data_IF_518250406946
#
_entry.id   IF_518250406946
#
_cell.length_a   1.000
_cell.length_b   1.000
_cell.length_c   1.000
_cell.angle_alpha   90.00
_cell.angle_beta   90.00
_cell.angle_gamma   90.00
#
_symmetry.space_group_name_H-M   'P 1'
#
loop_
_entity.id
_entity.type
_entity.pdbx_description
1 polymer ?
#
# COMPACT_ATOMS: atom_id res chain seq x y z
N UNK A 1 -11.08 -18.97 5.85
CA UNK A 1 -10.00 -19.11 4.73
C UNK A 1 -9.07 -18.33 5.13
N UNK A 2 -7.41 -18.46 4.09
CA UNK A 2 -6.12 -17.93 4.18
C UNK A 2 -6.23 -16.19 3.86
N UNK A 3 -7.48 -16.30 3.04
CA UNK A 3 -7.87 -15.34 1.85
C UNK A 3 -9.03 -14.11 3.21
N UNK A 4 -9.64 -13.96 3.82
CA UNK A 4 -10.29 -13.39 4.88
C UNK A 4 -9.38 -13.23 5.71
N UNK A 5 -8.31 -12.58 5.82
CA UNK A 5 -7.15 -11.75 6.62
C UNK A 5 -7.22 -10.98 5.88
N UNK A 6 -6.77 -11.21 4.59
CA UNK A 6 -6.62 -9.95 3.41
C UNK A 6 -8.10 -9.33 3.27
N UNK A 7 -8.78 -10.24 3.07
CA UNK A 7 -9.78 -8.80 2.61
C UNK A 7 -9.77 -7.93 4.01
N UNK A 8 -10.17 -8.42 5.14
CA UNK A 8 -10.47 -7.42 6.12
C UNK A 8 -8.99 -6.58 6.39
N UNK A 9 -8.08 -6.69 6.03
CA UNK A 9 -6.86 -5.93 5.78
C UNK A 9 -7.04 -5.04 5.17
N UNK A 10 -7.81 -5.16 3.84
CA UNK A 10 -7.82 -4.18 2.57
C UNK A 10 -9.36 -3.48 2.95
N UNK A 11 -10.35 -4.10 3.99
CA UNK A 11 -11.93 -3.14 4.27
C UNK A 11 -11.31 -2.00 5.34
N UNK A 12 -10.16 -2.51 6.64
CA UNK A 12 -9.67 -1.78 7.22
C UNK A 12 -8.77 -0.62 6.95
N UNK A 13 -8.17 -0.83 5.77
CA UNK A 13 -7.20 0.43 4.92
C UNK A 13 -8.20 1.68 4.34
N UNK A 14 -9.60 0.71 3.96
CA UNK A 14 -10.36 1.57 3.16
C UNK A 14 -11.16 2.78 3.81
N UNK A 15 -11.59 1.55 5.61
CA UNK A 15 -12.14 1.97 6.36
C UNK A 15 -11.33 3.70 7.10
N UNK A 16 -10.02 3.21 6.95
CA UNK A 16 -8.96 4.51 7.73
C UNK A 16 -8.73 5.65 6.17
N UNK A 17 -9.26 5.26 5.06
CA UNK A 17 -9.56 6.41 4.04
C UNK A 17 -7.73 6.21 3.23
N UNK A 18 -7.18 5.32 3.20
CA UNK A 18 -5.70 5.09 2.84
C UNK A 18 -5.72 4.44 1.32
N UNK A 19 -5.05 5.45 0.58
CA UNK A 19 -5.13 4.81 -0.72
C UNK A 19 -4.31 4.09 -0.78
N UNK A 20 -4.46 2.82 -1.44
CA UNK A 20 -3.56 1.45 -1.79
C UNK A 20 -2.84 1.65 -3.11
N UNK A 21 -2.00 1.33 -3.25
CA UNK A 21 -1.44 0.43 -4.02
C UNK A 21 -0.57 -0.59 -3.58
N UNK A 22 -1.08 -2.15 -4.37
CA UNK A 22 -0.34 -3.25 -4.00
C UNK A 22 0.41 -3.65 -5.10
N UNK A 23 1.25 -4.20 -5.50
CA UNK A 23 2.48 -4.79 -6.69
C UNK A 23 2.76 -5.94 -6.28
N UNK A 24 3.05 -6.61 -6.79
CA UNK A 24 3.75 -7.97 -7.09
C UNK A 24 5.27 -8.09 -7.01
N UNK A 25 5.62 -8.45 -5.92
CA UNK A 25 7.22 -7.84 -5.35
C UNK A 25 7.83 -9.56 -5.63
N UNK A 26 8.88 -9.82 -6.76
CA UNK A 26 9.57 -11.27 -6.35
C UNK A 26 10.86 -11.02 -5.70
N UNK A 27 10.73 -12.17 -5.04
CA UNK A 27 12.39 -12.12 -3.95
C UNK A 27 12.62 -13.81 -3.37
N UNK A 28 13.94 -13.73 -4.16
CA UNK A 28 14.51 -15.05 -3.53
C UNK A 28 13.57 -16.71 -4.23
N UNK A 29 12.79 -15.98 -5.56
CA UNK A 29 11.95 -17.03 -5.65
C UNK A 29 10.45 -16.97 -5.68
N UNK A 30 10.36 -16.36 -4.80
CA UNK A 30 9.00 -16.45 -3.66
C UNK A 30 8.25 -15.33 -4.24
N UNK A 31 6.82 -15.16 -4.59
CA UNK A 31 6.08 -14.44 -5.44
C UNK A 31 5.40 -13.43 -3.78
N UNK A 32 5.78 -12.27 -3.46
CA UNK A 32 5.20 -11.28 -2.19
C UNK A 32 4.05 -10.08 -2.87
N UNK A 33 2.85 -10.48 -2.51
CA UNK A 33 1.65 -9.19 -2.23
C UNK A 33 2.07 -8.26 -1.60
N UNK A 34 2.75 -7.22 -2.35
CA UNK A 34 3.06 -6.01 -1.10
C UNK A 34 1.92 -4.81 -1.34
N UNK A 35 1.88 -4.71 0.13
CA UNK A 35 0.65 -3.80 0.05
C UNK A 35 1.12 -2.32 0.72
N UNK A 36 0.93 -0.94 -0.42
CA UNK A 36 1.67 0.14 0.11
C UNK A 36 0.70 1.35 0.68
N UNK A 37 0.24 1.83 1.32
CA UNK A 37 -0.22 3.01 1.38
C UNK A 37 0.49 4.30 0.81
N UNK A 38 -0.27 4.56 -0.09
CA UNK A 38 -0.12 5.97 -0.98
C UNK A 38 -0.54 7.48 -0.42
N UNK A 39 0.54 7.92 -0.46
CA UNK A 39 -0.33 9.50 0.37
C UNK A 39 -0.35 10.30 -0.87
N UNK A 40 -2.28 10.24 -1.02
CA UNK A 40 -2.44 11.43 -2.10
C UNK A 40 -2.98 12.70 -1.57
N UNK A 41 -2.40 13.50 -2.13
CA UNK A 41 -3.41 14.65 -1.37
C UNK A 41 -2.08 15.85 -1.08
N UNK A 42 -2.53 16.85 -0.50
CA UNK A 42 -0.92 18.27 0.31
C UNK A 42 -0.72 17.75 1.98
N UNK A 43 -0.98 16.37 2.46
CA UNK A 43 -0.68 15.70 3.27
C UNK A 43 0.96 16.27 3.49
N UNK A 44 1.34 16.85 4.35
CA UNK A 44 2.61 17.09 4.89
C UNK A 44 3.53 15.58 5.53
N UNK A 45 4.85 15.39 4.22
CA UNK A 45 5.97 14.88 4.15
C UNK A 45 5.71 14.83 5.86
N UNK A 46 5.85 14.10 6.84
CA UNK A 46 6.44 14.00 7.57
C UNK A 46 7.96 12.98 7.83
N UNK A 47 8.56 12.55 6.72
CA UNK A 47 9.58 11.62 6.74
C UNK A 47 10.13 12.29 5.08
N UNK A 48 11.48 12.24 5.68
CA UNK A 48 12.34 13.04 3.94
C UNK A 48 12.30 11.85 2.98
N UNK A 49 12.18 10.50 3.41
CA UNK A 49 12.22 9.58 2.64
C UNK A 49 11.55 8.94 1.62
N UNK A 50 10.13 9.57 1.94
CA UNK A 50 8.99 9.77 1.58
C UNK A 50 8.89 10.07 -0.22
N UNK A 51 9.07 8.93 -1.26
CA UNK A 51 8.87 9.91 -2.16
C UNK A 51 7.39 9.47 -2.87
N UNK A 52 7.10 10.83 -3.52
CA UNK A 52 5.82 10.90 -4.36
C UNK A 52 6.06 10.31 -5.87
N UNK A 53 4.95 9.45 -5.80
CA UNK A 53 4.94 8.82 -6.97
C UNK A 53 4.04 9.83 -8.08
N UNK A 54 5.27 10.64 -9.01
CA UNK A 54 4.45 11.46 -10.00
C UNK A 54 3.86 10.54 -11.50
N UNK A 55 2.97 10.55 -11.01
CA UNK A 55 1.48 9.97 -12.53
C UNK A 55 1.87 10.87 -13.40
N UNK A 56 2.40 11.13 -14.66
CA UNK A 56 2.10 11.46 -15.79
C UNK A 56 1.40 11.19 -16.65
#
# INVERSE_FOLDING_TARGET
MILDNLKALKDDMVCKNWTICSFIFNYKSIEYIVLVKRFVGKEKKINTYAKRLRNE
#
